data_IF_818931875781
#
_entry.id   IF_818931875781
#
_cell.length_a   1.000
_cell.length_b   1.000
_cell.length_c   1.000
_cell.angle_alpha   90.00
_cell.angle_beta   90.00
_cell.angle_gamma   90.00
#
_symmetry.space_group_name_H-M   'P 1'
#
loop_
_entity.id
_entity.type
_entity.pdbx_description
1 polymer ?
#
# COMPACT_ATOMS: atom_id res chain seq x y z
N UNK A 1 -3.38 -36.79 -4.36
CA UNK A 1 -3.09 -36.30 -3.49
C UNK A 1 -1.54 -35.35 -3.04
N UNK A 2 -0.19 -35.68 -3.92
CA UNK A 2 0.73 -35.27 -3.87
C UNK A 2 0.89 -33.82 -4.53
N UNK A 3 0.02 -33.40 -5.41
CA UNK A 3 0.18 -31.91 -5.70
C UNK A 3 -0.39 -31.03 -4.37
N UNK A 4 -1.37 -31.70 -3.49
CA UNK A 4 -2.42 -30.36 -2.90
C UNK A 4 -1.04 -30.35 -1.09
N UNK A 5 -0.04 -31.09 -1.35
CA UNK A 5 1.53 -31.16 -0.31
C UNK A 5 2.37 -30.56 -0.85
N UNK A 6 2.29 -30.17 -2.30
CA UNK A 6 3.55 -29.04 -2.62
C UNK A 6 3.33 -27.94 -3.03
N UNK A 7 1.87 -27.73 -3.11
CA UNK A 7 1.49 -26.43 -2.89
C UNK A 7 1.29 -25.84 -1.75
N UNK A 8 1.23 -27.03 -0.87
CA UNK A 8 1.45 -26.13 0.36
C UNK A 8 2.59 -25.98 1.50
N UNK A 9 3.48 -26.59 0.99
CA UNK A 9 4.81 -26.86 0.66
C UNK A 9 6.02 -25.36 0.22
N UNK A 10 5.13 -24.90 -0.70
CA UNK A 10 5.44 -24.06 -1.67
C UNK A 10 4.62 -22.68 -1.77
N UNK A 11 3.88 -22.83 -1.07
CA UNK A 11 2.53 -21.60 -1.17
C UNK A 11 2.38 -21.45 -2.30
N UNK A 12 0.96 -21.15 -2.19
CA UNK A 12 -0.09 -20.97 -3.72
C UNK A 12 0.58 -19.18 -4.23
N UNK A 13 0.66 -19.20 -5.34
CA UNK A 13 0.73 -17.99 -5.84
C UNK A 13 0.28 -16.75 -5.72
N UNK A 14 -0.62 -17.12 -4.61
CA UNK A 14 -2.05 -15.49 -4.34
C UNK A 14 -1.20 -15.55 -2.93
N UNK A 15 -0.80 -16.61 -1.86
CA UNK A 15 0.06 -16.18 -0.64
C UNK A 15 1.35 -16.04 -0.62
N UNK A 16 2.17 -15.74 -2.27
CA UNK A 16 3.21 -14.97 -2.34
C UNK A 16 2.71 -13.57 -2.63
N UNK A 17 2.13 -13.34 -3.38
CA UNK A 17 0.81 -11.83 -3.49
C UNK A 17 0.90 -11.29 -1.81
N UNK A 18 0.10 -11.73 -1.53
CA UNK A 18 -0.37 -11.03 0.04
C UNK A 18 0.88 -11.19 1.09
N UNK A 19 1.70 -11.80 1.17
CA UNK A 19 2.77 -11.97 2.11
C UNK A 19 4.00 -10.28 1.07
N UNK A 20 3.94 -10.25 0.06
CA UNK A 20 4.17 -8.67 -0.42
C UNK A 20 3.48 -7.84 -0.27
N UNK A 21 2.11 -7.99 -0.42
CA UNK A 21 1.01 -6.61 0.19
C UNK A 21 1.17 -6.97 1.91
N UNK A 22 1.68 -7.62 2.68
CA UNK A 22 1.85 -7.24 4.00
C UNK A 22 2.88 -6.65 4.39
N UNK A 23 4.41 -6.80 3.97
CA UNK A 23 4.88 -6.17 3.63
C UNK A 23 5.05 -4.42 3.34
N UNK A 24 4.13 -4.45 2.36
CA UNK A 24 3.78 -2.70 1.84
C UNK A 24 2.99 -2.12 3.47
N UNK A 25 1.88 -2.69 3.70
CA UNK A 25 1.40 -2.43 5.18
C UNK A 25 1.58 -2.35 6.00
N UNK A 26 2.37 -3.39 6.30
CA UNK A 26 3.60 -3.05 7.60
C UNK A 26 4.73 -2.08 7.39
N UNK A 27 4.98 -1.56 6.51
CA UNK A 27 5.31 -0.53 6.37
C UNK A 27 4.55 0.97 6.51
N UNK A 28 3.17 1.05 6.02
CA UNK A 28 2.77 1.79 6.05
C UNK A 28 2.38 2.09 7.53
N UNK A 29 2.28 0.99 8.87
CA UNK A 29 1.84 0.74 9.59
C UNK A 29 3.10 1.62 10.73
N UNK A 30 4.54 1.46 10.12
CA UNK A 30 5.54 1.77 10.76
C UNK A 30 5.81 3.52 10.61
N UNK A 31 5.11 3.80 9.74
CA UNK A 31 5.06 5.48 9.48
C UNK A 31 3.77 6.22 9.91
N UNK A 32 3.12 4.88 10.24
CA UNK A 32 1.34 6.58 11.05
C UNK A 32 1.66 6.80 12.80
N UNK A 33 2.69 6.54 13.20
CA UNK A 33 3.22 7.49 14.40
C UNK A 33 4.24 8.66 14.02
N UNK A 34 4.60 9.19 12.88
CA UNK A 34 5.49 10.03 12.48
C UNK A 34 4.61 11.16 11.89
N UNK A 35 3.19 10.35 10.83
CA UNK A 35 1.99 11.62 10.75
C UNK A 35 0.83 12.00 11.32
N UNK A 36 1.07 11.18 12.83
CA UNK A 36 0.25 11.31 13.55
C UNK A 36 0.74 12.93 14.38
N UNK A 37 1.83 12.83 14.49
CA UNK A 37 2.32 14.15 14.89
C UNK A 37 2.60 15.62 14.20
N UNK A 38 2.40 15.18 13.11
CA UNK A 38 2.21 16.11 12.56
C UNK A 38 0.86 17.15 12.43
N UNK A 39 0.95 18.25 12.34
CA UNK A 39 -0.08 19.45 12.24
C UNK A 39 -0.99 19.39 10.66
N UNK A 40 -1.85 19.82 10.77
CA UNK A 40 -2.82 19.86 9.40
C UNK A 40 -1.94 20.59 8.06
N UNK A 41 -1.16 21.50 8.50
CA UNK A 41 -0.28 22.65 7.53
C UNK A 41 0.74 21.79 7.34
N UNK A 42 1.59 20.71 8.30
CA UNK A 42 2.41 20.26 8.04
C UNK A 42 2.03 19.15 7.00
N UNK A 43 0.89 18.17 7.20
CA UNK A 43 -0.07 17.37 6.28
C UNK A 43 -0.21 17.69 5.00
N UNK A 44 -0.80 18.93 4.45
CA UNK A 44 -0.90 19.55 3.35
C UNK A 44 0.70 19.95 2.93
N UNK A 45 1.58 20.24 3.43
CA UNK A 45 2.66 20.40 3.39
C UNK A 45 3.26 19.75 2.34
N UNK A 46 2.99 18.03 2.55
CA UNK A 46 3.76 17.03 2.26
C UNK A 46 3.16 16.46 0.64
N UNK A 47 1.90 17.15 0.25
CA UNK A 47 1.46 16.75 -0.69
C UNK A 47 2.08 17.62 -1.81
N UNK A 48 2.87 18.48 -1.66
CA UNK A 48 4.14 19.33 -2.68
C UNK A 48 5.39 19.25 -2.03
N UNK A 49 5.68 18.36 -1.30
CA UNK A 49 6.95 17.78 -1.15
C UNK A 49 6.91 16.57 -2.19
N UNK A 50 5.55 15.63 -1.89
CA UNK A 50 5.94 14.71 -2.88
C UNK A 50 6.31 14.89 -4.74
N UNK A 51 5.22 16.05 -5.07
CA UNK A 51 5.28 16.42 -6.28
C UNK A 51 6.69 16.77 -6.75
N UNK A 52 7.20 17.85 -5.87
CA UNK A 52 8.69 17.92 -5.63
C UNK A 52 9.36 16.89 -5.61
N UNK A 53 9.22 15.76 -5.47
CA UNK A 53 9.91 14.42 -5.53
C UNK A 53 9.84 13.87 -6.52
N UNK A 54 8.80 13.81 -7.52
CA UNK A 54 8.11 13.16 -8.49
C UNK A 54 8.72 14.13 -9.51
N UNK A 55 9.10 15.21 -9.48
CA UNK A 55 9.82 16.68 -10.21
C UNK A 55 11.02 16.02 -10.37
N UNK A 56 11.88 15.52 -9.11
CA UNK A 56 13.47 15.22 -9.09
C UNK A 56 13.61 14.20 -9.74
N UNK A 57 12.91 13.47 -10.36
CA UNK A 57 12.94 11.43 -10.90
C UNK A 57 12.96 10.83 -9.94
N UNK A 58 12.13 10.65 -8.73
CA UNK A 58 12.02 10.09 -7.92
C UNK A 58 10.61 9.30 -7.80
N UNK A 59 10.84 7.96 -8.38
CA UNK A 59 9.84 6.70 -8.48
C UNK A 59 8.40 7.11 -8.08
N UNK A 60 7.30 6.86 -8.48
CA UNK A 60 6.01 6.42 -7.42
C UNK A 60 5.69 5.66 -6.76
N UNK A 61 6.42 4.82 -7.40
CA UNK A 61 6.48 3.18 -6.28
C UNK A 61 6.88 3.64 -5.48
N UNK A 62 8.27 4.48 -4.95
CA UNK A 62 9.03 4.53 -3.59
C UNK A 62 7.71 5.29 -2.70
N UNK A 63 7.16 6.33 -3.56
CA UNK A 63 6.10 7.23 -2.57
C UNK A 63 5.06 6.59 -1.68
N UNK A 64 4.88 5.75 -2.88
CA UNK A 64 3.26 4.80 -2.12
C UNK A 64 2.87 4.52 -0.74
N UNK A 65 4.45 4.30 0.17
CA UNK A 65 4.01 4.16 1.23
C UNK A 65 3.46 5.18 1.87
N UNK A 66 4.79 6.40 2.03
CA UNK A 66 4.32 7.50 2.67
C UNK A 66 3.21 8.06 2.37
N UNK A 67 3.09 8.06 1.18
CA UNK A 67 1.56 8.67 0.46
C UNK A 67 0.55 8.34 1.21
N UNK A 68 0.08 6.75 1.61
CA UNK A 68 -0.78 6.24 2.22
C UNK A 68 -0.71 6.69 3.50
N UNK A 69 0.44 6.89 4.57
CA UNK A 69 0.34 7.14 5.59
C UNK A 69 -0.16 8.29 5.73
N UNK A 70 -0.41 9.91 5.09
CA UNK A 70 -0.68 10.87 5.14
C UNK A 70 -2.08 10.64 4.65
N UNK A 71 -2.77 9.75 3.46
CA UNK A 71 -4.08 9.69 3.15
C UNK A 71 -4.75 8.91 4.83
N UNK A 72 -4.28 8.11 5.27
CA UNK A 72 -4.69 7.47 6.14
C UNK A 72 -5.52 8.42 7.50
N UNK A 73 -3.99 9.11 7.53
CA UNK A 73 -3.97 10.23 8.87
C UNK A 73 -4.85 11.20 8.98
N UNK A 74 -4.93 11.58 7.42
CA UNK A 74 -6.04 12.70 6.98
C UNK A 74 -7.67 11.99 7.03
N UNK A 75 -7.61 10.76 6.97
CA UNK A 75 -8.92 10.50 7.07
C UNK A 75 -9.59 10.19 8.26
N UNK A 76 -8.59 10.00 8.83
CA UNK A 76 -8.96 9.89 10.37
C UNK A 76 -9.16 11.84 11.00
N UNK A 77 -8.69 12.11 10.37
CA UNK A 77 -9.25 13.18 10.87
C UNK A 77 -10.57 13.78 10.33
N UNK A 78 -10.27 13.74 9.13
CA UNK A 78 -11.49 14.55 8.43
C UNK A 78 -12.65 13.45 8.62
N UNK A 79 -12.68 12.09 8.83
CA UNK A 79 -13.74 11.30 8.28
C UNK A 79 -13.79 10.93 9.94
N UNK A 80 -13.25 11.14 11.12
CA UNK A 80 -12.89 10.12 12.08
C UNK A 80 -12.83 8.48 11.69
N UNK A 81 -12.44 7.90 10.57
CA UNK A 81 -11.87 6.67 10.05
C UNK A 81 -10.44 6.40 9.82
N UNK A 82 -10.01 5.19 10.82
CA UNK A 82 -8.66 4.80 10.56
C UNK A 82 -9.11 3.64 9.35
N UNK A 83 -8.36 4.11 8.11
CA UNK A 83 -8.77 2.95 6.95
C UNK A 83 -8.32 1.53 7.34
N UNK A 84 -8.92 0.52 7.15
CA UNK A 84 -8.29 -0.96 7.61
C UNK A 84 -6.97 -1.41 6.97
N UNK A 85 -6.54 -2.42 7.22
CA UNK A 85 -5.22 -2.70 6.83
C UNK A 85 -5.90 -3.92 5.26
N UNK A 86 -6.85 -4.50 5.46
CA UNK A 86 -7.45 -4.97 4.46
C UNK A 86 -7.85 -3.88 3.02
N UNK A 87 -7.90 -2.78 3.31
CA UNK A 87 -8.76 -1.45 3.00
C UNK A 87 -7.04 -0.69 1.97
N UNK A 88 -6.22 -1.01 2.60
CA UNK A 88 -4.59 -0.50 2.31
C UNK A 88 -4.26 -1.59 1.33
N UNK A 89 -4.03 -2.76 1.53
CA UNK A 89 -4.37 -3.88 0.61
C UNK A 89 -4.81 -3.96 -0.72
N UNK A 90 -5.90 -3.64 -0.63
CA UNK A 90 -7.12 -3.75 -1.90
C UNK A 90 -6.02 -2.55 -2.82
N UNK A 91 -6.26 -1.26 -2.52
CA UNK A 91 -5.91 -0.32 -3.18
C UNK A 91 -4.27 -0.54 -3.56
N UNK A 92 -3.90 -1.07 -2.90
CA UNK A 92 -2.23 -1.77 -3.04
C UNK A 92 -1.91 -2.20 -4.43
N UNK A 93 -2.77 -3.12 -4.36
CA UNK A 93 -3.25 -4.11 -5.58
C UNK A 93 -3.17 -3.72 -7.22
N UNK A 94 -4.55 -2.40 -6.96
CA UNK A 94 -5.14 -1.66 -7.75
C UNK A 94 -3.70 -1.00 -8.53
N UNK A 95 -3.07 -0.50 -7.52
CA UNK A 95 -2.04 0.55 -7.68
C UNK A 95 -0.49 -0.33 -8.78
N UNK A 96 -0.53 -1.63 -8.34
CA UNK A 96 0.71 -2.13 -8.69
C UNK A 96 0.04 -3.10 -10.22
N UNK A 97 -1.15 -3.16 -10.15
CA UNK A 97 -1.56 -3.67 -11.30
C UNK A 97 -2.00 -2.70 -12.15
N UNK A 98 -2.04 -1.03 -11.94
CA UNK A 98 -1.71 -0.63 -13.36
C UNK A 98 -0.11 -0.12 -13.75
N UNK A 99 0.51 -0.75 -12.86
CA UNK A 99 2.11 -0.67 -13.04
C UNK A 99 2.31 -1.85 -14.03
N UNK A 100 1.46 -2.65 -14.28
CA UNK A 100 1.94 -3.83 -15.35
C UNK A 100 2.66 -5.32 -14.32
N UNK A 101 2.48 -5.37 -13.43
CA UNK A 101 2.95 -6.49 -12.11
C UNK A 101 2.16 -7.63 -11.57
N UNK A 102 0.54 -7.30 -11.52
CA UNK A 102 -0.38 -7.82 -11.40
C UNK A 102 -0.63 -8.67 -12.48
N UNK A 103 -0.79 -9.79 -12.16
CA UNK A 103 -1.28 -11.39 -13.50
C UNK A 103 -2.49 -10.76 -13.46
N UNK A 104 -3.41 -10.74 -14.49
CA UNK A 104 -4.79 -10.81 -14.52
C UNK A 104 -5.30 -11.67 -14.07
N UNK A 105 -6.09 -11.90 -12.87
CA UNK A 105 -6.70 -12.76 -12.47
C UNK A 105 -7.95 -13.24 -13.86
N UNK A 106 -7.86 -14.59 -14.33
CA UNK A 106 -8.77 -14.65 -15.76
C UNK A 106 -9.37 -15.59 -14.00
N UNK A 107 -10.70 -14.36 -14.04
CA UNK A 107 -12.15 -15.31 -13.49
C UNK A 107 -12.53 -15.53 -14.52
N UNK A 108 -12.15 -17.10 -14.66
CA UNK A 108 -13.28 -18.33 -15.12
C UNK A 108 -14.51 -17.99 -15.12
N UNK A 109 -15.70 -17.00 -15.95
CA UNK A 109 -17.19 -17.62 -15.93
C UNK A 109 -17.33 -18.93 -16.50
#
# INVERSE_FOLDING_TARGET
>A
MLIKLLTKVFGSRNDRTLRRMRKAVSLINTMEPEMEKLSDDELKAKTNEFRARIEKGESVESLIPEAFAVVREASKRVFGMRHFDVQLLVVWCSTIAASRKCVPVKVKR
#
